data_IF_747475646034
#
_entry.id   IF_747475646034
#
_cell.length_a   1.000
_cell.length_b   1.000
_cell.length_c   1.000
_cell.angle_alpha   90.00
_cell.angle_beta   90.00
_cell.angle_gamma   90.00
#
_symmetry.space_group_name_H-M   'P 1'
#
loop_
_entity.id
_entity.type
_entity.pdbx_description
1 polymer ?
#
# COMPACT_ATOMS: atom_id res chain seq x y z
N UNK A 1 38.62 20.97 -7.11
CA UNK A 1 37.53 20.93 -7.96
C UNK A 1 36.25 21.54 -7.79
N UNK A 2 35.50 21.86 -9.14
CA UNK A 2 34.39 21.81 -7.83
C UNK A 2 32.79 21.12 -8.09
N UNK A 3 32.08 21.07 -6.63
CA UNK A 3 31.46 20.11 -6.39
C UNK A 3 29.36 21.23 -6.99
N UNK A 4 28.40 20.29 -7.33
CA UNK A 4 27.52 20.69 -7.12
C UNK A 4 27.01 19.72 -6.42
N UNK A 5 25.47 20.70 -5.62
CA UNK A 5 25.00 19.76 -4.73
C UNK A 5 24.12 18.62 -5.62
N UNK A 6 24.10 17.81 -5.14
CA UNK A 6 22.86 16.38 -5.90
C UNK A 6 22.17 17.15 -6.22
N UNK A 7 21.65 16.41 -7.54
CA UNK A 7 19.81 16.55 -7.24
C UNK A 7 19.17 15.70 -6.98
N UNK A 8 19.49 14.44 -6.48
CA UNK A 8 19.09 13.68 -4.92
C UNK A 8 18.59 14.14 -4.06
N UNK A 9 19.77 15.34 -3.32
CA UNK A 9 19.26 15.77 -1.99
C UNK A 9 18.48 16.30 -1.18
N UNK A 10 17.71 15.96 -0.32
CA UNK A 10 16.70 16.67 0.42
C UNK A 10 17.32 17.62 0.89
N UNK A 11 16.95 18.76 1.67
CA UNK A 11 17.41 19.77 2.55
C UNK A 11 16.71 19.43 3.47
N UNK A 12 16.93 19.56 4.85
CA UNK A 12 15.39 19.46 5.46
C UNK A 12 16.09 19.98 6.89
N UNK A 13 14.98 21.10 7.11
CA UNK A 13 15.08 21.80 8.02
C UNK A 13 14.55 21.58 9.63
N UNK A 14 15.42 21.37 10.89
CA UNK A 14 15.32 20.98 12.41
C UNK A 14 15.21 22.09 13.01
N UNK A 15 15.15 23.73 13.04
CA UNK A 15 14.59 24.43 13.83
C UNK A 15 16.26 24.70 14.16
N UNK A 16 17.74 24.85 13.96
CA UNK A 16 18.75 25.32 14.79
C UNK A 16 20.06 24.61 13.53
N UNK A 17 19.67 23.39 13.42
CA UNK A 17 20.37 22.75 11.99
C UNK A 17 19.32 22.03 10.52
N UNK A 18 20.20 21.25 9.90
CA UNK A 18 19.97 20.83 8.56
C UNK A 18 20.21 19.72 8.63
N UNK A 19 19.28 18.48 8.53
CA UNK A 19 18.92 16.92 7.80
C UNK A 19 19.41 17.06 6.14
N UNK A 20 20.54 16.59 6.11
CA UNK A 20 21.33 16.17 4.11
C UNK A 20 20.58 14.81 4.16
N UNK A 21 19.67 14.49 3.44
CA UNK A 21 19.03 12.95 3.01
C UNK A 21 19.22 12.31 1.41
N UNK A 22 19.90 11.88 1.20
CA UNK A 22 19.74 11.87 0.02
C UNK A 22 19.13 10.50 -0.45
N UNK A 23 17.85 10.77 -1.34
CA UNK A 23 17.07 9.86 -1.82
C UNK A 23 17.30 8.82 -2.52
N UNK A 24 18.61 8.59 -3.29
CA UNK A 24 19.45 7.27 -4.16
C UNK A 24 19.69 6.42 -3.00
N UNK A 25 21.04 7.10 -2.43
CA UNK A 25 21.92 5.98 -1.77
C UNK A 25 21.04 5.59 -0.56
N UNK A 26 20.35 6.69 0.50
CA UNK A 26 19.69 6.46 1.37
C UNK A 26 20.59 7.42 2.84
N UNK A 27 21.49 8.03 2.09
CA UNK A 27 22.44 9.08 3.26
C UNK A 27 22.35 9.73 3.87
N UNK A 28 22.36 9.66 5.27
CA UNK A 28 21.60 10.92 5.94
C UNK A 28 22.53 11.25 7.16
N UNK A 29 22.63 12.70 7.31
CA UNK A 29 23.79 13.64 7.96
C UNK A 29 23.26 15.06 8.39
N UNK A 30 23.37 15.44 9.65
CA UNK A 30 22.91 16.30 10.35
C UNK A 30 24.33 17.67 9.89
N UNK A 31 23.73 18.72 9.72
CA UNK A 31 24.91 19.34 9.51
C UNK A 31 24.13 20.75 10.57
N UNK A 32 25.35 21.68 10.45
CA UNK A 32 24.97 23.10 11.37
C UNK A 32 25.53 23.94 10.82
N UNK A 33 25.77 25.91 11.69
CA UNK A 33 26.71 26.63 11.08
C UNK A 33 26.95 26.41 9.77
N UNK A 34 28.28 26.93 9.08
CA UNK A 34 28.35 27.20 7.93
C UNK A 34 27.84 26.21 7.08
N UNK A 35 28.11 25.04 6.81
CA UNK A 35 27.69 23.86 5.84
C UNK A 35 26.10 24.31 5.90
N UNK A 36 25.29 24.28 6.92
CA UNK A 36 24.04 24.34 7.11
C UNK A 36 23.04 25.50 6.46
N UNK A 37 23.77 26.67 6.27
CA UNK A 37 23.83 27.92 5.37
C UNK A 37 24.18 27.60 3.94
N UNK A 38 25.17 26.83 3.70
CA UNK A 38 25.38 26.64 2.45
C UNK A 38 24.44 25.70 1.72
N UNK A 39 23.88 24.34 2.39
CA UNK A 39 22.93 24.03 1.88
C UNK A 39 21.32 24.69 2.09
N UNK A 40 21.35 25.25 3.16
CA UNK A 40 19.48 26.31 2.61
C UNK A 40 19.56 26.88 1.85
N UNK A 41 20.92 27.92 1.39
CA UNK A 41 21.17 28.85 0.70
C UNK A 41 20.98 28.20 -0.72
N UNK A 42 21.43 26.67 -1.14
CA UNK A 42 21.46 26.66 -2.58
C UNK A 42 22.93 26.55 -2.94
N UNK A 43 23.74 27.83 -2.42
CA UNK A 43 24.65 27.91 -3.05
C UNK A 43 26.09 27.20 -3.37
N UNK A 44 25.67 26.92 -4.52
CA UNK A 44 27.30 25.85 -4.74
C UNK A 44 28.85 26.78 -4.70
N UNK A 45 28.56 28.17 -5.04
CA UNK A 45 29.86 28.54 -4.40
C UNK A 45 30.58 28.99 -2.98
N UNK A 46 28.93 29.12 -1.93
CA UNK A 46 28.84 28.49 -0.30
C UNK A 46 29.73 26.92 0.30
N UNK A 47 28.77 26.32 -1.03
CA UNK A 47 29.68 24.63 -0.70
C UNK A 47 30.79 24.52 -0.93
N UNK A 48 31.27 25.09 -2.13
CA UNK A 48 32.84 25.08 -2.62
C UNK A 48 33.69 25.88 -2.00
N UNK A 49 33.30 26.75 -0.75
CA UNK A 49 33.93 27.16 -0.24
C UNK A 49 34.19 26.83 1.38
N UNK A 50 33.68 25.34 1.49
CA UNK A 50 33.53 24.28 2.85
C UNK A 50 35.23 23.97 2.63
N UNK A 51 35.58 23.20 3.71
CA UNK A 51 36.67 22.72 4.33
C UNK A 51 37.03 21.89 3.36
N UNK A 52 38.40 21.20 2.98
CA UNK A 52 38.50 20.22 2.36
C UNK A 52 38.21 18.45 2.55
N UNK A 53 38.06 18.57 4.21
CA UNK A 53 37.53 17.21 4.71
C UNK A 53 36.46 17.11 4.64
N UNK A 54 35.58 17.92 4.54
CA UNK A 54 33.92 18.51 5.09
C UNK A 54 33.45 17.77 3.58
N UNK A 55 34.42 18.91 2.14
CA UNK A 55 33.73 18.55 0.76
C UNK A 55 34.25 16.81 0.41
N UNK A 56 35.39 15.96 1.40
CA UNK A 56 35.72 15.28 0.92
C UNK A 56 34.59 14.28 1.21
N UNK A 57 33.71 14.61 2.83
CA UNK A 57 33.06 13.85 3.39
C UNK A 57 31.88 14.16 2.54
N UNK A 58 31.20 14.90 2.70
CA UNK A 58 30.03 15.50 1.51
C UNK A 58 30.00 14.39 0.31
N UNK A 59 30.87 14.44 -0.44
CA UNK A 59 31.76 13.76 -1.72
C UNK A 59 30.95 12.22 -1.68
N UNK A 60 31.90 11.29 -0.63
CA UNK A 60 32.09 10.47 -0.26
C UNK A 60 30.32 9.88 0.28
N UNK A 61 29.51 10.42 0.82
CA UNK A 61 28.64 10.56 1.41
C UNK A 61 27.38 10.97 0.06
N UNK A 62 27.46 10.97 -0.84
CA UNK A 62 27.11 11.18 -2.19
C UNK A 62 25.97 12.79 -2.13
N UNK A 63 26.36 13.51 -0.85
CA UNK A 63 25.09 14.87 -0.78
C UNK A 63 25.62 16.12 -1.81
N UNK A 64 27.07 15.91 -2.20
CA UNK A 64 27.57 16.35 -3.25
C UNK A 64 28.14 15.84 -4.34
N UNK A 65 28.79 16.42 -5.23
CA UNK A 65 29.17 15.22 -6.74
C UNK A 65 29.49 16.59 -7.88
N UNK A 66 30.57 15.99 -8.85
CA UNK A 66 31.49 16.78 -9.47
C UNK A 66 30.22 16.38 -10.99
N UNK A 67 29.43 16.08 -10.45
CA UNK A 67 28.59 15.57 -12.38
C UNK A 67 27.82 16.59 -12.48
N UNK A 68 26.86 17.36 -13.74
CA UNK A 68 25.97 18.23 -13.93
C UNK A 68 24.56 17.24 -13.35
N UNK A 69 23.72 18.21 -13.39
CA UNK A 69 22.26 17.45 -12.85
C UNK A 69 21.69 16.47 -13.82
N UNK A 70 22.46 16.99 -15.18
CA UNK A 70 21.82 15.66 -16.51
C UNK A 70 22.59 14.41 -16.08
N UNK A 71 24.01 14.76 -16.18
CA UNK A 71 24.74 13.26 -15.58
C UNK A 71 24.27 12.36 -14.92
N UNK A 72 24.00 13.33 -13.57
CA UNK A 72 23.01 12.38 -12.12
C UNK A 72 21.80 11.57 -12.83
N UNK A 73 21.54 12.44 -13.56
CA UNK A 73 19.73 11.79 -14.28
C UNK A 73 19.82 10.75 -15.11
N UNK A 74 21.01 10.49 -16.09
CA UNK A 74 21.39 9.55 -16.83
C UNK A 74 21.61 8.39 -16.00
N UNK A 75 22.80 8.16 -14.74
CA UNK A 75 23.03 7.44 -13.77
C UNK A 75 22.29 6.96 -13.08
N UNK A 76 21.36 7.73 -12.58
CA UNK A 76 19.98 7.43 -11.94
C UNK A 76 19.11 6.20 -12.68
N UNK A 77 19.13 7.03 -13.71
CA UNK A 77 17.86 6.23 -15.00
C UNK A 77 18.47 4.62 -15.28
N UNK A 78 20.01 4.59 -15.51
CA UNK A 78 20.60 3.49 -15.40
C UNK A 78 20.44 2.44 -14.02
N UNK A 79 20.27 2.81 -13.29
CA UNK A 79 20.46 2.24 -11.89
C UNK A 79 19.22 1.99 -11.52
N UNK A 80 18.29 2.30 -11.80
CA UNK A 80 16.84 2.32 -11.57
C UNK A 80 16.32 1.36 -12.20
N UNK A 81 17.03 1.32 -13.75
CA UNK A 81 16.58 0.69 -14.61
C UNK A 81 17.10 -0.64 -14.24
N UNK A 82 18.38 -1.28 -13.95
CA UNK A 82 18.97 -2.74 -13.60
C UNK A 82 18.65 -2.88 -12.30
N UNK A 83 17.95 -2.31 -11.07
CA UNK A 83 17.58 -2.49 -10.34
C UNK A 83 15.89 -2.91 -10.16
N UNK A 84 15.29 -2.62 -11.42
CA UNK A 84 13.46 -2.96 -11.66
C UNK A 84 13.57 -4.12 -12.23
N UNK A 85 14.44 -4.36 -13.21
CA UNK A 85 14.90 -5.79 -13.97
C UNK A 85 15.68 -6.92 -13.31
N UNK A 86 16.69 -6.69 -12.23
CA UNK A 86 16.78 -7.56 -11.28
C UNK A 86 15.27 -7.53 -9.94
N UNK A 87 14.51 -6.97 -10.12
CA UNK A 87 12.72 -7.30 -9.26
C UNK A 87 12.22 -8.61 -9.92
N UNK A 88 12.57 -9.24 -11.22
CA UNK A 88 12.00 -10.27 -11.37
C UNK A 88 12.82 -11.74 -11.93
N UNK A 89 13.97 -11.89 -11.01
CA UNK A 89 14.89 -12.87 -10.83
C UNK A 89 14.03 -13.72 -10.00
N UNK A 90 13.78 -13.54 -9.14
CA UNK A 90 12.83 -14.82 -8.31
C UNK A 90 10.96 -14.49 -8.70
N UNK A 91 10.73 -14.71 -9.98
CA UNK A 91 9.40 -15.00 -9.91
C UNK A 91 8.89 -16.29 -9.75
N UNK A 92 9.08 -17.23 -8.75
CA UNK A 92 8.42 -18.24 -8.30
C UNK A 92 6.80 -17.97 -7.70
N UNK A 93 6.60 -16.91 -7.52
CA UNK A 93 5.51 -16.64 -6.40
C UNK A 93 4.60 -15.59 -6.90
N UNK A 94 3.19 -15.62 -6.69
CA UNK A 94 2.29 -15.01 -7.07
C UNK A 94 0.96 -14.64 -6.47
N UNK A 95 0.21 -13.93 -6.86
CA UNK A 95 -1.06 -13.06 -6.42
C UNK A 95 -2.33 -13.24 -7.28
N UNK A 96 -3.30 -14.23 -7.00
CA UNK A 96 -4.64 -14.36 -7.33
C UNK A 96 -5.55 -13.74 -6.53
N UNK A 97 -5.94 -12.24 -6.53
CA UNK A 97 -7.53 -11.90 -6.31
C UNK A 97 -8.86 -12.49 -6.83
N UNK A 98 -9.69 -13.23 -6.67
CA UNK A 98 -10.70 -14.16 -6.70
C UNK A 98 -11.89 -12.74 -6.60
N UNK A 99 -11.97 -12.04 -7.78
CA UNK A 99 -13.58 -11.19 -7.53
C UNK A 99 -15.06 -11.75 -7.84
N UNK A 100 -15.32 -12.14 -6.71
CA UNK A 100 -15.81 -13.82 -6.50
C UNK A 100 -17.80 -13.25 -7.25
N UNK A 101 -18.08 -11.84 -6.70
CA UNK A 101 -19.36 -11.05 -7.44
C UNK A 101 -18.95 -9.58 -7.18
N UNK A 102 -19.57 -9.29 -8.04
CA UNK A 102 -20.16 -8.01 -7.93
C UNK A 102 -21.00 -7.29 -7.05
N UNK A 103 -22.19 -8.51 -6.02
CA UNK A 103 -22.57 -7.97 -5.70
C UNK A 103 -21.91 -7.70 -4.27
N UNK A 104 -22.84 -6.84 -3.54
CA UNK A 104 -22.80 -6.55 -1.93
C UNK A 104 -24.22 -6.58 -1.17
N UNK A 105 -24.05 -7.21 0.07
CA UNK A 105 -25.40 -6.92 0.93
C UNK A 105 -25.52 -5.20 1.51
N UNK A 106 -24.01 -4.67 1.12
CA UNK A 106 -24.49 -3.10 1.42
C UNK A 106 -24.26 -2.24 0.44
N UNK A 107 -24.97 -0.89 0.38
CA UNK A 107 -24.49 0.30 -0.22
C UNK A 107 -23.91 1.53 0.20
N UNK A 108 -22.44 1.05 0.46
CA UNK A 108 -21.72 2.16 1.11
C UNK A 108 -21.48 3.52 0.50
N UNK A 109 -21.95 4.97 0.62
CA UNK A 109 -21.57 5.33 0.20
C UNK A 109 -20.52 6.09 -0.93
N UNK A 110 -19.09 5.37 -0.39
CA UNK A 110 -18.13 5.95 -0.96
C UNK A 110 -17.63 4.78 -2.07
N UNK A 111 -18.43 3.41 -2.35
CA UNK A 111 -18.05 2.44 -2.64
C UNK A 111 -18.14 2.14 -4.49
N UNK A 112 -16.85 2.80 -4.96
CA UNK A 112 -16.54 2.82 -6.07
C UNK A 112 -17.32 1.61 -7.50
N UNK A 113 -17.30 -0.12 -6.19
CA UNK A 113 -18.40 -0.77 -6.86
C UNK A 113 -19.34 -0.72 -7.85
N UNK A 114 -20.20 0.42 -7.03
CA UNK A 114 -21.81 0.63 -6.92
C UNK A 114 -22.13 0.73 -8.48
N UNK A 115 -21.15 1.15 -8.95
CA UNK A 115 -21.64 1.31 -10.77
C UNK A 115 -21.96 -0.05 -11.70
N UNK A 116 -20.93 -0.70 -11.18
CA UNK A 116 -20.78 -1.80 -11.78
C UNK A 116 -22.08 -3.10 -11.40
N UNK A 117 -22.89 -2.90 -10.47
CA UNK A 117 -23.70 -3.84 -9.49
C UNK A 117 -24.92 -3.61 -10.88
N UNK A 118 -25.70 -2.40 -11.39
CA UNK A 118 -26.93 -2.89 -11.97
C UNK A 118 -26.66 -3.67 -13.33
N UNK A 119 -25.59 -3.70 -13.64
CA UNK A 119 -25.12 -4.68 -15.23
C UNK A 119 -24.48 -5.53 -14.59
N UNK A 120 -23.58 -5.75 -13.61
CA UNK A 120 -23.37 -7.01 -13.37
C UNK A 120 -23.41 -7.92 -12.12
N UNK A 121 -25.17 -8.36 -11.88
CA UNK A 121 -25.83 -8.19 -10.25
C UNK A 121 -25.86 -9.82 -10.55
N UNK A 122 -25.61 -10.57 -12.10
CA UNK A 122 -25.83 -11.81 -11.66
C UNK A 122 -24.43 -12.81 -11.91
N UNK A 123 -23.42 -12.22 -11.97
CA UNK A 123 -22.27 -13.21 -12.37
C UNK A 123 -21.66 -13.16 -11.12
N UNK A 124 -21.25 -14.88 -10.66
CA UNK A 124 -20.87 -15.40 -9.81
C UNK A 124 -20.07 -16.54 -10.25
N UNK A 125 -18.41 -15.93 -9.54
CA UNK A 125 -17.50 -16.56 -10.38
C UNK A 125 -17.91 -18.39 -9.91
N UNK A 126 -17.77 -18.95 -11.18
CA UNK A 126 -18.24 -20.72 -10.92
C UNK A 126 -17.16 -21.43 -10.52
N UNK A 127 -17.60 -22.63 -9.83
CA UNK A 127 -16.57 -23.58 -9.68
C UNK A 127 -15.69 -24.39 -10.29
N UNK A 128 -16.01 -24.30 -11.84
CA UNK A 128 -15.38 -25.14 -13.54
C UNK A 128 -14.48 -23.05 -13.68
N UNK A 129 -14.63 -22.47 -13.44
CA UNK A 129 -13.83 -21.55 -13.17
C UNK A 129 -12.70 -21.38 -12.52
N UNK A 130 -13.14 -21.31 -11.03
CA UNK A 130 -11.96 -21.98 -10.33
C UNK A 130 -11.14 -23.78 -10.36
N UNK A 131 -11.83 -24.02 -10.90
CA UNK A 131 -10.41 -25.36 -10.98
C UNK A 131 -9.96 -25.32 -12.54
N UNK A 132 -10.36 -24.25 -13.85
CA UNK A 132 -9.48 -23.79 -15.34
C UNK A 132 -8.52 -23.16 -13.86
N UNK A 133 -8.73 -22.06 -13.22
CA UNK A 133 -7.53 -21.22 -12.54
C UNK A 133 -6.49 -22.33 -11.43
N UNK A 134 -6.99 -23.13 -10.76
CA UNK A 134 -6.00 -23.84 -10.21
C UNK A 134 -5.33 -24.79 -10.60
N UNK A 135 -6.02 -25.74 -11.70
CA UNK A 135 -5.21 -26.91 -12.15
C UNK A 135 -4.75 -26.77 -13.74
N UNK A 136 -5.04 -26.12 -14.40
CA UNK A 136 -5.09 -25.67 -15.65
C UNK A 136 -4.27 -24.61 -15.92
N UNK A 137 -4.61 -23.22 -15.42
CA UNK A 137 -4.41 -21.81 -16.01
C UNK A 137 -3.12 -21.16 -15.09
N UNK A 138 -3.14 -21.68 -13.99
CA UNK A 138 -2.10 -20.58 -12.74
C UNK A 138 -1.00 -20.20 -13.31
N UNK A 139 -0.04 -20.87 -13.96
CA UNK A 139 1.24 -20.54 -14.17
C UNK A 139 1.36 -19.90 -15.78
N UNK A 140 -0.40 -19.71 -16.23
CA UNK A 140 -0.40 -19.24 -17.98
C UNK A 140 -0.97 -17.91 -17.17
N UNK A 141 -1.85 -17.12 -16.06
CA UNK A 141 -2.71 -16.71 -15.58
C UNK A 141 -1.03 -15.53 -15.25
N UNK A 142 -0.59 -16.51 -14.23
CA UNK A 142 1.36 -15.78 -13.59
C UNK A 142 2.37 -16.62 -14.33
N UNK A 143 2.90 -15.95 -15.20
CA UNK A 143 3.89 -16.67 -15.70
C UNK A 143 4.90 -16.59 -15.05
N UNK A 144 5.13 -18.06 -15.08
CA UNK A 144 6.19 -18.87 -14.18
C UNK A 144 5.98 -18.71 -12.97
N UNK A 145 4.76 -18.69 -12.10
CA UNK A 145 4.50 -18.73 -10.99
C UNK A 145 4.44 -19.90 -10.41
N UNK A 146 4.55 -21.00 -9.25
CA UNK A 146 3.92 -21.95 -8.48
C UNK A 146 3.07 -21.37 -7.62
N UNK A 147 2.07 -22.71 -7.40
CA UNK A 147 1.07 -22.45 -6.26
C UNK A 147 1.69 -22.79 -4.76
N UNK A 148 2.24 -23.05 -4.72
CA UNK A 148 3.02 -23.22 -3.63
C UNK A 148 4.02 -22.14 -3.05
N UNK A 149 4.43 -21.39 -3.57
CA UNK A 149 4.58 -19.83 -3.59
C UNK A 149 3.79 -18.84 -3.50
N UNK A 150 3.05 -18.76 -3.87
CA UNK A 150 1.59 -18.11 -3.94
C UNK A 150 0.35 -18.28 -3.00
N UNK A 151 -0.27 -16.88 -3.28
CA UNK A 151 -1.40 -16.17 -2.39
C UNK A 151 -2.59 -16.19 -3.16
N UNK A 152 -3.89 -16.39 -2.32
CA UNK A 152 -4.58 -16.30 -3.00
C UNK A 152 -6.11 -15.20 -2.02
N UNK A 153 -6.40 -14.49 -2.52
CA UNK A 153 -7.63 -13.59 -2.24
C UNK A 153 -8.74 -13.23 -2.66
N UNK A 154 -9.71 -13.29 -1.58
CA UNK A 154 -11.29 -13.16 -2.05
C UNK A 154 -11.63 -11.75 -2.06
N UNK A 155 -12.16 -11.89 -2.86
CA UNK A 155 -12.32 -10.03 -2.89
C UNK A 155 -14.06 -10.14 -3.86
N UNK A 156 -14.55 -8.59 -4.18
CA UNK A 156 -15.46 -8.28 -4.89
C UNK A 156 -16.66 -7.82 -4.02
N UNK A 157 -17.46 -7.06 -3.96
CA UNK A 157 -18.58 -6.38 -3.40
C UNK A 157 -18.74 -6.80 -2.12
N UNK A 158 -19.19 -8.28 -1.72
CA UNK A 158 -19.16 -8.91 -0.24
C UNK A 158 -18.67 -10.45 -0.69
N UNK A 159 -17.54 -10.97 -0.44
CA UNK A 159 -17.15 -12.12 -0.73
C UNK A 159 -17.80 -13.33 -0.19
N UNK A 160 -18.13 -13.31 1.13
CA UNK A 160 -18.56 -14.05 2.05
C UNK A 160 -20.25 -14.35 1.84
N UNK A 161 -20.94 -13.46 0.77
CA UNK A 161 -22.41 -13.97 0.22
C UNK A 161 -22.54 -15.68 0.04
N UNK A 162 -23.78 -15.99 1.00
CA UNK A 162 -24.11 -17.38 0.74
C UNK A 162 -23.79 -18.04 -0.94
N UNK A 163 -24.42 -17.45 -1.58
CA UNK A 163 -24.45 -17.26 -3.31
C UNK A 163 -22.44 -17.78 -3.49
N UNK A 164 -21.35 -17.42 -2.46
CA UNK A 164 -20.09 -18.14 -3.02
C UNK A 164 -20.03 -19.09 -2.33
N UNK A 165 -20.08 -19.74 -1.32
CA UNK A 165 -19.63 -20.76 -0.68
C UNK A 165 -19.18 -21.60 -1.35
N UNK A 166 -19.61 -21.96 -2.11
CA UNK A 166 -19.51 -23.82 -2.83
C UNK A 166 -18.27 -23.21 -3.54
N UNK A 167 -17.80 -21.80 -4.41
CA UNK A 167 -16.51 -21.41 -4.76
C UNK A 167 -15.84 -21.42 -3.82
N UNK A 168 -16.16 -20.84 -2.59
CA UNK A 168 -14.37 -20.04 -1.69
C UNK A 168 -14.22 -21.95 -0.66
N UNK A 169 -15.13 -22.50 -0.23
CA UNK A 169 -14.93 -24.01 -0.13
C UNK A 169 -13.92 -24.78 -1.70
N UNK A 170 -14.46 -24.69 -2.36
CA UNK A 170 -13.58 -25.30 -3.61
C UNK A 170 -12.11 -24.78 -3.77
N UNK A 171 -11.85 -23.20 -3.39
CA UNK A 171 -11.01 -22.92 -3.32
C UNK A 171 -9.89 -22.73 -2.76
N UNK A 172 -10.39 -22.96 -1.31
CA UNK A 172 -9.72 -23.01 -0.12
C UNK A 172 -9.10 -24.59 -0.53
N UNK A 173 -9.82 -25.45 -0.70
CA UNK A 173 -9.34 -27.01 -1.05
C UNK A 173 -8.36 -26.85 -2.14
N UNK A 174 -8.13 -26.44 -2.65
CA UNK A 174 -7.13 -25.82 -3.81
C UNK A 174 -5.47 -24.99 -2.65
N UNK A 175 -5.90 -24.16 -1.65
CA UNK A 175 -5.12 -23.87 -0.91
C UNK A 175 -4.28 -24.71 0.47
N UNK A 176 -5.34 -25.47 0.49
CA UNK A 176 -4.70 -26.54 1.24
C UNK A 176 -3.97 -27.62 0.30
N UNK A 177 -4.09 -27.94 -0.59
CA UNK A 177 -3.51 -28.99 -1.77
C UNK A 177 -2.18 -28.09 -1.70
N UNK A 178 -1.81 -27.04 -2.48
CA UNK A 178 -1.00 -26.56 -2.57
C UNK A 178 -0.24 -25.47 -1.61
N UNK A 179 -0.70 -25.72 -0.40
CA UNK A 179 0.09 -24.66 1.00
C UNK A 179 0.04 -23.49 0.94
N UNK A 180 -0.87 -22.68 -0.09
CA UNK A 180 -1.58 -21.45 -0.16
C UNK A 180 -1.82 -20.45 0.77
N UNK A 181 -1.67 -19.58 1.05
CA UNK A 181 -2.41 -18.82 1.97
C UNK A 181 -3.38 -18.03 1.69
N UNK A 182 -4.35 -18.10 2.52
CA UNK A 182 -5.38 -17.14 1.41
C UNK A 182 -6.34 -15.90 2.55
N UNK A 183 -6.51 -15.12 2.21
CA UNK A 183 -6.60 -14.06 2.21
C UNK A 183 -8.27 -13.17 2.10
N UNK A 184 -8.95 -12.42 2.46
CA UNK A 184 -10.01 -11.71 2.28
C UNK A 184 -10.48 -10.29 2.50
N UNK A 185 -10.70 -9.62 1.95
CA UNK A 185 -11.16 -8.30 2.38
C UNK A 185 -12.76 -8.24 1.84
N UNK A 186 -13.43 -7.95 3.48
CA UNK A 186 -15.03 -8.14 3.59
C UNK A 186 -15.35 -7.27 4.34
N UNK A 187 -16.72 -7.01 4.16
CA UNK A 187 -17.47 -6.08 4.99
C UNK A 187 -17.79 -6.58 6.44
N UNK A 188 -17.49 -8.20 6.67
CA UNK A 188 -17.77 -8.84 8.26
C UNK A 188 -18.95 -8.79 8.05
N UNK A 189 -19.82 -8.76 7.45
CA UNK A 189 -21.45 -8.92 8.12
C UNK A 189 -22.31 -10.14 7.54
N UNK A 190 -21.03 -11.15 7.21
CA UNK A 190 -22.08 -12.57 6.80
C UNK A 190 -20.94 -13.84 7.09
N UNK A 191 -19.83 -13.30 7.40
CA UNK A 191 -18.64 -14.54 8.02
C UNK A 191 -19.14 -15.46 8.68
N UNK A 192 -20.73 -14.91 9.85
CA UNK A 192 -21.12 -15.73 10.55
C UNK A 192 -21.98 -17.20 10.10
N UNK A 193 -22.02 -16.95 8.90
CA UNK A 193 -22.83 -17.82 8.08
C UNK A 193 -21.74 -19.26 7.83
N UNK A 194 -20.35 -19.26 7.90
CA UNK A 194 -19.50 -20.32 7.24
C UNK A 194 -18.54 -20.00 8.20
N UNK A 195 -18.35 -20.00 9.25
CA UNK A 195 -17.32 -19.75 10.51
C UNK A 195 -16.62 -20.51 10.53
N UNK A 196 -16.68 -22.15 9.98
CA UNK A 196 -15.64 -23.03 9.73
C UNK A 196 -14.59 -22.72 8.84
N UNK A 197 -14.68 -22.09 7.85
CA UNK A 197 -13.83 -21.57 7.21
C UNK A 197 -12.38 -20.95 7.34
N UNK A 198 -12.60 -20.23 8.75
CA UNK A 198 -11.48 -19.19 9.34
C UNK A 198 -10.86 -19.77 10.14
N UNK A 199 -9.09 -19.55 10.05
CA UNK A 199 -8.51 -20.81 10.79
C UNK A 199 -7.20 -19.98 10.64
N UNK A 200 -6.45 -21.06 11.01
CA UNK A 200 -4.92 -20.46 10.80
C UNK A 200 -4.18 -21.20 9.58
N UNK A 201 -3.22 -21.19 9.01
CA UNK A 201 -2.89 -21.72 7.80
C UNK A 201 -3.62 -21.97 6.50
N UNK A 202 -2.57 -22.98 5.85
CA UNK A 202 -3.47 -23.07 4.23
C UNK A 202 -4.79 -24.09 4.28
N UNK A 203 -5.62 -23.90 3.45
CA UNK A 203 -7.58 -24.11 3.66
C UNK A 203 -8.41 -23.77 4.51
N UNK A 204 -7.52 -22.64 5.18
CA UNK A 204 -8.67 -21.16 5.89
C UNK A 204 -8.23 -20.33 5.29
N UNK A 205 -8.95 -19.02 5.41
CA UNK A 205 -9.35 -17.96 5.31
C UNK A 205 -8.63 -17.21 6.66
N UNK A 206 -7.25 -17.36 6.41
CA UNK A 206 -6.06 -17.02 7.35
C UNK A 206 -5.49 -15.84 7.90
N UNK A 207 -6.34 -15.12 7.09
CA UNK A 207 -6.34 -13.20 6.97
C UNK A 207 -7.83 -12.47 6.49
N UNK A 208 -8.44 -11.49 7.22
CA UNK A 208 -9.21 -10.97 6.69
C UNK A 208 -9.35 -8.91 6.89
N UNK A 209 -9.07 -8.29 6.25
CA UNK A 209 -9.25 -6.91 5.79
C UNK A 209 -10.86 -6.49 6.37
N UNK A 210 -11.09 -5.95 7.40
CA UNK A 210 -12.28 -5.59 7.78
C UNK A 210 -12.53 -4.07 7.84
N UNK A 211 -13.37 -3.47 7.34
CA UNK A 211 -13.64 -2.50 7.05
C UNK A 211 -14.39 -1.99 8.10
N UNK A 212 -14.32 -0.89 9.12
CA UNK A 212 -14.59 -0.60 9.96
C UNK A 212 -14.61 0.89 10.16
N UNK A 213 -15.82 1.84 9.75
CA UNK A 213 -15.07 3.62 9.25
C UNK A 213 -16.10 3.84 10.57
N UNK A 214 -15.05 4.78 12.16
CA UNK A 214 -14.89 5.62 12.85
C UNK A 214 -16.27 5.31 13.96
N UNK A 215 -17.48 6.13 14.81
CA UNK A 215 -18.12 5.22 15.97
C UNK A 215 -19.59 4.29 15.18
N UNK A 216 -19.76 4.05 15.83
CA UNK A 216 -21.29 3.00 15.21
C UNK A 216 -21.84 3.88 14.61
N UNK A 217 -22.71 5.41 14.85
CA UNK A 217 -23.39 6.26 14.38
C UNK A 217 -23.23 6.95 12.73
N UNK A 218 -21.72 6.92 12.92
CA UNK A 218 -21.03 7.69 11.48
C UNK A 218 -20.69 6.38 10.58
N UNK A 219 -20.35 4.98 10.84
CA UNK A 219 -19.88 3.55 10.63
C UNK A 219 -21.74 3.25 9.59
N UNK A 220 -22.93 3.03 10.14
CA UNK A 220 -23.93 2.62 10.00
C UNK A 220 -24.60 3.63 9.24
N UNK A 221 -24.09 4.91 9.28
CA UNK A 221 -24.86 6.49 7.96
C UNK A 221 -24.11 6.31 6.74
N UNK A 222 -22.16 5.43 6.74
CA UNK A 222 -22.02 5.66 5.47
C UNK A 222 -21.73 4.00 5.05
N UNK A 223 -21.96 3.36 5.86
CA UNK A 223 -21.86 1.71 5.23
C UNK A 223 -23.43 1.08 5.41
N UNK A 224 -24.20 1.77 4.78
CA UNK A 224 -26.11 1.84 4.51
C UNK A 224 -26.02 -0.41 4.04
N UNK A 225 -26.60 -0.44 4.95
CA UNK A 225 -27.11 -2.06 4.74
C UNK A 225 -28.53 -2.14 3.69
N UNK A 226 -28.75 -3.08 2.47
CA UNK A 226 -29.29 -3.14 2.06
C UNK A 226 -30.93 -3.81 2.65
N UNK A 227 -30.70 -4.15 3.73
CA UNK A 227 -31.89 -5.11 4.56
C UNK A 227 -32.05 -4.45 5.56
N UNK A 228 -31.74 -3.24 5.83
CA UNK A 228 -32.09 -2.02 6.92
C UNK A 228 -31.49 -1.97 8.13
N UNK A 229 -31.20 -3.06 8.80
CA UNK A 229 -30.25 -3.45 9.71
C UNK A 229 -29.01 -2.88 10.06
N UNK A 230 -28.81 -2.30 11.00
CA UNK A 230 -27.61 -1.67 11.43
C UNK A 230 -26.25 -3.18 11.48
N UNK A 231 -24.97 -2.28 10.90
CA UNK A 231 -23.97 -3.14 11.08
C UNK A 231 -22.73 -3.74 11.87
N UNK A 232 -22.49 -1.98 12.65
CA UNK A 232 -21.31 -2.42 13.56
C UNK A 232 -21.30 -2.98 14.49
N UNK A 233 -22.78 -3.76 15.70
CA UNK A 233 -22.19 -4.55 16.25
C UNK A 233 -21.73 -6.24 15.56
N UNK A 234 -22.89 -6.05 14.65
CA UNK A 234 -22.61 -7.22 14.28
C UNK A 234 -21.06 -7.62 13.49
N UNK A 235 -20.60 -6.57 12.99
CA UNK A 235 -19.26 -6.58 12.75
C UNK A 235 -18.15 -7.16 14.04
N UNK A 236 -18.38 -6.36 15.09
CA UNK A 236 -17.31 -6.35 16.37
C UNK A 236 -17.41 -8.03 17.01
N UNK A 237 -19.03 -8.76 16.62
CA UNK A 237 -19.24 -9.75 17.25
C UNK A 237 -18.33 -10.85 16.07
N UNK A 238 -18.19 -10.60 15.08
CA UNK A 238 -17.52 -11.32 13.87
C UNK A 238 -16.56 -11.00 13.69
N UNK A 239 -15.56 -10.34 14.32
CA UNK A 239 -13.80 -9.62 14.74
C UNK A 239 -14.20 -10.70 15.65
N UNK A 240 -15.05 -10.84 16.51
CA UNK A 240 -13.82 -11.38 17.88
C UNK A 240 -14.10 -13.32 17.16
N UNK A 241 -15.36 -13.89 16.70
CA UNK A 241 -15.74 -15.13 15.91
C UNK A 241 -14.42 -15.32 15.20
N UNK A 242 -13.56 -14.70 14.33
CA UNK A 242 -12.62 -14.77 13.49
C UNK A 242 -11.51 -14.86 14.31
N UNK A 243 -10.96 -13.83 15.56
CA UNK A 243 -9.69 -14.06 16.21
C UNK A 243 -9.75 -15.42 17.33
N UNK A 244 -11.44 -15.48 17.87
CA UNK A 244 -11.21 -16.85 18.16
C UNK A 244 -10.82 -18.34 17.91
N UNK A 245 -10.92 -18.25 16.63
CA UNK A 245 -10.65 -19.23 15.57
C UNK A 245 -9.23 -18.48 14.84
N UNK A 246 -8.53 -17.78 15.43
CA UNK A 246 -7.02 -17.31 15.17
C UNK A 246 -6.74 -17.09 13.76
N UNK A 247 -7.85 -16.38 13.43
CA UNK A 247 -7.81 -15.51 12.37
C UNK A 247 -7.40 -14.35 12.28
N UNK A 248 -6.25 -14.16 11.42
CA UNK A 248 -5.47 -12.76 11.66
C UNK A 248 -6.93 -11.81 10.60
N UNK A 249 -7.30 -10.18 11.77
CA UNK A 249 -8.31 -9.21 11.37
C UNK A 249 -7.15 -8.14 11.01
N UNK A 250 -7.13 -7.57 10.42
CA UNK A 250 -6.97 -6.32 10.13
C UNK A 250 -8.17 -5.41 10.04
N UNK A 251 -8.21 -4.09 10.94
CA UNK A 251 -9.73 -3.34 10.94
C UNK A 251 -8.89 -2.38 10.03
N UNK A 252 -9.66 -2.07 8.58
CA UNK A 252 -9.15 -0.92 7.91
C UNK A 252 -10.24 0.46 7.80
N UNK A 253 -9.95 1.55 8.59
CA UNK A 253 -10.60 2.61 8.82
C UNK A 253 -10.57 3.36 7.27
N UNK A 254 -11.52 4.03 6.95
CA UNK A 254 -11.77 4.44 5.65
C UNK A 254 -12.10 6.00 6.18
N UNK A 255 -10.67 6.98 6.19
CA UNK A 255 -11.24 8.16 6.63
C UNK A 255 -11.54 9.42 5.80
N UNK A 256 -12.60 9.95 6.37
CA UNK A 256 -12.35 11.54 5.49
C UNK A 256 -12.53 12.48 6.85
N UNK A 257 -12.71 13.94 6.75
CA UNK A 257 -12.71 14.98 8.31
C UNK A 257 -13.39 14.29 8.99
N UNK A 258 -14.77 14.12 8.97
CA UNK A 258 -15.98 13.57 9.92
C UNK A 258 -15.47 12.06 10.42
N UNK A 259 -15.16 11.34 9.73
CA UNK A 259 -14.86 10.06 10.71
C UNK A 259 -13.39 10.16 11.54
N UNK A 260 -12.68 10.45 11.21
CA UNK A 260 -11.70 11.24 12.00
C UNK A 260 -11.89 11.45 13.04
N UNK A 261 -12.64 12.61 13.35
CA UNK A 261 -13.28 12.93 14.60
C UNK A 261 -13.22 12.10 15.71
N UNK A 262 -14.31 11.12 15.10
CA UNK A 262 -15.14 9.87 15.81
C UNK A 262 -13.89 8.47 16.05
N UNK A 263 -12.69 8.54 15.60
CA UNK A 263 -12.17 7.23 15.79
C UNK A 263 -11.33 7.12 17.09
N UNK A 264 -11.45 8.24 17.88
CA UNK A 264 -11.18 7.52 19.68
C UNK A 264 -12.17 7.22 20.33
N UNK A 265 -13.77 7.16 19.65
CA UNK A 265 -14.53 6.72 20.42
C UNK A 265 -14.66 5.25 19.93
N UNK A 266 -14.23 4.63 18.25
CA UNK A 266 -14.21 3.68 18.31
C UNK A 266 -12.55 3.11 18.57
N UNK A 267 -11.51 3.20 19.01
CA UNK A 267 -10.76 2.77 19.44
C UNK A 267 -11.65 2.07 21.42
N UNK A 268 -11.78 3.00 21.79
CA UNK A 268 -12.65 3.03 22.90
C UNK A 268 -13.28 1.80 22.98
N UNK A 269 -14.38 1.51 22.03
CA UNK A 269 -14.86 0.57 21.98
C UNK A 269 -14.07 -1.13 21.40
N UNK A 270 -13.27 -0.83 20.55
CA UNK A 270 -12.48 -1.72 20.10
C UNK A 270 -11.71 -2.29 21.39
N UNK A 271 -11.34 -1.47 22.65
CA UNK A 271 -10.76 -2.24 23.74
C UNK A 271 -11.53 -2.58 24.50
N UNK A 272 -12.75 -2.29 25.02
CA UNK A 272 -13.49 -2.44 25.89
C UNK A 272 -14.52 -3.76 25.15
N UNK A 273 -14.40 -4.25 24.08
CA UNK A 273 -14.76 -5.33 23.22
C UNK A 273 -13.57 -6.54 23.36
N UNK A 274 -12.73 -6.09 23.79
CA UNK A 274 -11.22 -7.06 24.05
C UNK A 274 -10.80 -7.22 22.75
N UNK A 275 -11.21 -6.32 21.49
CA UNK A 275 -10.30 -7.06 20.40
C UNK A 275 -9.43 -6.11 19.97
N UNK A 276 -9.23 -5.13 20.47
CA UNK A 276 -8.07 -4.23 20.33
C UNK A 276 -7.28 -4.66 21.60
N UNK A 277 -6.02 -5.04 21.38
CA UNK A 277 -4.93 -6.05 22.48
C UNK A 277 -4.69 -7.45 21.68
N UNK A 278 -6.11 -8.04 21.49
CA UNK A 278 -5.23 -9.16 20.61
C UNK A 278 -4.63 -9.39 19.91
N UNK A 279 -3.51 -10.31 19.59
CA UNK A 279 -2.79 -10.42 18.93
C UNK A 279 -3.12 -10.94 17.38
N UNK A 280 -4.42 -11.17 17.15
CA UNK A 280 -4.64 -11.42 15.99
C UNK A 280 -5.66 -10.30 15.24
N UNK A 281 -5.41 -8.91 16.15
CA UNK A 281 -6.05 -7.47 15.80
C UNK A 281 -4.80 -6.79 15.01
N UNK A 282 -4.89 -6.04 14.07
CA UNK A 282 -4.02 -4.77 13.60
C UNK A 282 -5.37 -4.01 13.33
N UNK A 283 -5.14 -2.61 13.48
CA UNK A 283 -5.75 -1.49 12.85
C UNK A 283 -5.05 -0.65 12.16
N UNK A 284 -5.61 -0.19 11.38
CA UNK A 284 -4.76 1.40 10.42
C UNK A 284 -5.79 1.59 9.41
N UNK A 285 -5.22 3.09 9.45
CA UNK A 285 -6.02 3.96 8.67
C UNK A 285 -5.75 4.22 7.38
N UNK A 286 -6.64 4.49 6.34
CA UNK A 286 -6.97 4.09 4.92
C UNK A 286 -7.53 5.62 4.07
N UNK A 287 -6.74 6.56 4.28
CA UNK A 287 -7.66 7.87 3.71
C UNK A 287 -8.52 7.27 2.35
N UNK A 288 -9.92 7.99 2.52
CA UNK A 288 -10.67 8.47 1.21
C UNK A 288 -9.90 9.04 0.10
N UNK A 289 -9.64 8.53 -0.87
CA UNK A 289 -9.06 9.51 -2.10
C UNK A 289 -9.77 9.22 -3.84
N UNK A 290 -10.28 9.98 -4.18
CA UNK A 290 -10.73 10.58 -5.61
C UNK A 290 -10.41 9.78 -6.36
N UNK A 291 -9.77 8.99 -6.51
CA UNK A 291 -9.42 8.20 -7.83
C UNK A 291 -10.67 7.57 -8.58
N UNK A 292 -11.25 6.85 -7.38
CA UNK A 292 -12.72 6.20 -8.53
C UNK A 292 -13.62 6.70 -7.40
N UNK A 293 -13.85 6.73 -6.41
CA UNK A 293 -14.82 7.45 -5.28
C UNK A 293 -15.35 8.74 -5.65
N UNK A 294 -16.78 8.52 -5.94
CA UNK A 294 -17.34 10.24 -5.56
C UNK A 294 -17.52 10.56 -4.11
N UNK A 295 -16.41 11.18 -3.73
CA UNK A 295 -16.50 11.82 -2.75
C UNK A 295 -16.68 13.41 -2.62
N UNK A 296 -17.16 14.01 -1.80
CA UNK A 296 -17.35 15.66 -1.92
C UNK A 296 -15.69 16.13 -1.46
N UNK A 297 -15.42 16.80 -2.53
CA UNK A 297 -14.13 17.62 -1.99
C UNK A 297 -13.38 18.39 -0.78
N UNK A 298 -14.86 19.18 -0.17
CA UNK A 298 -14.89 19.41 0.27
C UNK A 298 -14.20 18.19 1.91
N UNK A 299 -14.65 17.31 2.27
CA UNK A 299 -14.66 16.39 2.74
C UNK A 299 -12.83 15.82 3.16
N UNK A 300 -11.80 16.25 1.99
CA UNK A 300 -10.79 15.80 2.49
C UNK A 300 -9.52 16.43 3.40
N UNK A 301 -9.13 15.29 4.49
CA UNK A 301 -8.31 16.19 5.08
C UNK A 301 -7.02 16.28 4.63
N UNK A 302 -5.85 17.29 4.96
CA UNK A 302 -4.45 16.98 4.63
C UNK A 302 -4.09 16.37 4.90
N UNK A 303 -2.91 15.50 4.28
CA UNK A 303 -2.88 14.43 4.41
C UNK A 303 -1.28 14.04 5.59
N UNK A 304 -0.58 15.16 5.89
CA UNK A 304 -0.18 15.29 6.78
C UNK A 304 -0.86 15.94 7.87
N UNK A 305 -1.93 16.83 8.27
CA UNK A 305 -2.51 16.56 9.53
C UNK A 305 -3.56 15.24 9.39
N UNK A 306 -3.81 14.48 8.84
CA UNK A 306 -4.31 13.30 9.18
C UNK A 306 -3.02 12.15 9.85
N UNK A 307 -1.89 12.28 9.03
CA UNK A 307 -0.67 11.30 9.24
C UNK A 307 -0.40 11.78 11.35
N UNK A 308 -0.66 13.30 11.48
CA UNK A 308 -0.26 13.64 13.20
C UNK A 308 -1.28 12.87 14.08
N UNK A 309 -2.56 12.98 13.42
CA UNK A 309 -3.85 12.66 14.45
C UNK A 309 -3.74 11.28 14.46
N UNK A 310 -3.50 10.45 13.37
CA UNK A 310 -3.60 8.89 13.41
C UNK A 310 -2.47 8.62 14.01
N UNK A 311 -1.26 9.22 14.02
CA UNK A 311 0.20 8.93 14.90
C UNK A 311 -0.02 8.71 16.50
N UNK A 312 -0.66 9.82 16.85
CA UNK A 312 -1.17 10.82 18.58
C UNK A 312 -2.27 9.66 19.12
N UNK A 313 -3.01 8.37 18.04
CA UNK A 313 -3.78 7.90 18.48
C UNK A 313 -2.83 6.29 19.00
N UNK A 314 -1.74 5.85 18.32
CA UNK A 314 -1.28 4.71 18.11
C UNK A 314 -1.62 4.10 17.02
N UNK A 315 -2.36 4.69 15.84
CA UNK A 315 -3.11 3.78 14.88
C UNK A 315 -1.63 4.08 13.88
N UNK A 316 -1.66 2.35 12.50
CA UNK A 316 -1.16 2.99 11.75
C UNK A 316 -2.10 3.59 10.59
N UNK A 317 -1.20 4.04 9.96
CA UNK A 317 -2.07 4.50 9.09
C UNK A 317 -1.57 3.34 7.95
N UNK A 318 -2.71 3.22 6.75
CA UNK A 318 -1.68 2.21 5.95
C UNK A 318 -2.47 3.00 4.51
N UNK A 319 -1.37 3.55 4.03
CA UNK A 319 -1.17 4.71 3.05
C UNK A 319 0.23 4.48 2.48
N UNK A 320 0.48 4.44 1.38
CA UNK A 320 1.99 4.54 0.75
C UNK A 320 2.91 5.56 1.67
N UNK A 321 2.22 6.28 2.20
CA UNK A 321 3.22 7.07 3.28
C UNK A 321 3.50 6.47 4.58
N UNK A 322 2.76 5.62 4.75
CA UNK A 322 3.44 5.01 5.93
C UNK A 322 3.83 3.68 5.90
N UNK A 323 3.72 3.43 5.05
CA UNK A 323 4.90 1.92 4.50
C UNK A 323 6.09 3.04 4.30
N UNK A 324 6.17 3.70 3.74
CA UNK A 324 7.44 5.43 3.55
C UNK A 324 7.84 5.13 4.64
N UNK A 325 7.00 5.47 5.74
CA UNK A 325 7.40 5.75 7.29
C UNK A 325 8.58 4.96 7.94
N UNK A 326 7.54 3.63 7.37
CA UNK A 326 8.25 2.51 8.39
C UNK A 326 9.84 2.02 7.86
N UNK A 327 9.62 2.02 6.09
CA UNK A 327 10.68 1.90 5.32
C UNK A 327 12.05 2.88 5.69
N UNK A 328 11.72 3.89 6.14
CA UNK A 328 12.38 5.31 6.42
C UNK A 328 12.61 4.60 8.08
N UNK A 329 12.11 4.21 8.88
CA UNK A 329 12.50 3.82 10.04
C UNK A 329 13.73 2.72 9.72
N UNK A 330 13.33 1.63 8.94
CA UNK A 330 14.27 0.75 8.44
C UNK A 330 15.52 1.33 8.30
N UNK A 331 15.29 2.07 7.80
CA UNK A 331 16.66 2.99 6.96
C UNK A 331 17.56 3.46 7.92
N UNK A 332 17.49 3.89 9.31
CA UNK A 332 18.14 3.92 10.22
C UNK A 332 18.67 2.77 11.00
N UNK A 333 18.34 1.78 10.77
CA UNK A 333 19.00 0.45 11.16
C UNK A 333 19.53 -0.33 10.42
N UNK A 334 19.96 0.67 9.26
CA UNK A 334 20.75 -0.06 8.16
C UNK A 334 22.16 0.19 7.89
N UNK A 335 23.45 -0.87 8.02
CA UNK A 335 24.67 -0.77 8.54
C UNK A 335 25.59 -0.78 6.75
N UNK A 336 24.61 -1.38 5.67
CA UNK A 336 25.22 -1.61 4.75
C UNK A 336 24.37 -1.97 3.41
N UNK A 337 24.62 -1.42 2.41
CA UNK A 337 23.68 -1.54 1.47
C UNK A 337 22.81 -0.62 0.51
N UNK A 338 21.89 -0.61 -0.19
CA UNK A 338 20.72 0.66 -0.36
C UNK A 338 19.88 0.42 0.75
N UNK A 339 19.27 1.54 1.19
CA UNK A 339 17.98 1.69 2.09
C UNK A 339 16.80 1.59 1.79
N UNK A 340 16.61 2.37 0.37
CA UNK A 340 15.14 2.83 -0.91
C UNK A 340 15.41 1.51 -2.01
N UNK A 341 14.24 1.27 -2.41
CA UNK A 341 14.54 0.53 -3.49
C UNK A 341 13.62 0.10 -4.42
N UNK A 342 12.42 1.10 -3.71
CA UNK A 342 11.01 1.19 -4.89
C UNK A 342 11.16 1.71 -5.97
N UNK A 343 11.10 0.74 -6.90
CA UNK A 343 11.19 1.29 -8.37
C UNK A 343 10.05 1.02 -9.01
N UNK A 344 8.87 0.83 -8.61
CA UNK A 344 7.67 1.09 -9.11
C UNK A 344 6.52 0.91 -7.67
N UNK A 345 5.40 1.66 -7.95
CA UNK A 345 4.94 1.93 -6.92
C UNK A 345 3.99 0.51 -6.01
N UNK A 346 3.60 0.04 -7.02
CA UNK A 346 2.99 -1.68 -6.39
C UNK A 346 2.41 -2.73 -7.80
N UNK A 347 1.21 -3.67 -7.40
CA UNK A 347 1.29 -5.00 -8.00
C UNK A 347 0.67 -4.60 -9.80
N UNK A 348 -0.06 -3.28 -9.91
CA UNK A 348 -0.52 -2.85 -11.07
C UNK A 348 1.00 -2.60 -11.98
N UNK A 349 2.08 -2.47 -11.82
CA UNK A 349 3.43 -1.90 -12.57
C UNK A 349 4.19 -3.62 -12.87
N UNK A 350 3.78 -4.75 -12.00
CA UNK A 350 4.55 -6.39 -11.70
C UNK A 350 3.48 -6.87 -12.32
N UNK A 351 2.85 -6.85 -12.13
CA UNK A 351 1.85 -8.05 -13.06
C UNK A 351 2.22 -9.74 -12.59
N UNK A 352 2.47 -9.44 -11.20
CA UNK A 352 2.57 -10.49 -10.00
C UNK A 352 1.46 -10.71 -9.47
N UNK A 353 0.42 -9.92 -9.33
CA UNK A 353 -0.59 -10.30 -8.82
C UNK A 353 -1.12 -9.69 -9.62
N UNK A 354 -2.60 -10.21 -9.90
CA UNK A 354 -3.81 -9.97 -10.68
C UNK A 354 -5.28 -10.15 -10.32
N UNK A 355 -6.01 -9.26 -10.55
CA UNK A 355 -7.73 -9.79 -9.94
C UNK A 355 -8.23 -10.69 -11.27
N UNK A 356 -9.26 -11.88 -10.96
CA UNK A 356 -10.01 -12.56 -12.12
C UNK A 356 -11.26 -12.19 -11.62
N UNK A 357 -12.20 -11.65 -12.18
CA UNK A 357 -13.52 -11.62 -11.86
C UNK A 357 -14.66 -12.82 -12.61
N UNK A 358 -15.71 -12.59 -12.26
CA UNK A 358 -16.61 -13.89 -12.75
C UNK A 358 -16.64 -14.35 -13.81
N UNK A 359 -16.16 -13.44 -14.87
CA UNK A 359 -16.22 -13.51 -16.53
C UNK A 359 -15.07 -13.57 -17.10
N UNK A 360 -14.01 -14.20 -16.04
CA UNK A 360 -13.03 -14.77 -16.61
C UNK A 360 -11.84 -12.88 -17.16
N UNK A 361 -12.31 -12.08 -17.02
CA UNK A 361 -11.52 -10.98 -17.55
C UNK A 361 -10.51 -10.83 -15.96
N UNK A 362 -9.52 -10.33 -16.58
CA UNK A 362 -7.97 -10.42 -15.73
C UNK A 362 -7.64 -8.91 -15.96
N UNK A 363 -7.54 -7.86 -14.42
CA UNK A 363 -7.35 -6.87 -14.13
C UNK A 363 -5.94 -6.82 -13.21
N UNK A 364 -4.76 -5.74 -13.80
CA UNK A 364 -3.84 -5.49 -12.81
C UNK A 364 -3.80 -5.00 -11.75
N UNK A 365 -5.21 -4.33 -11.27
CA UNK A 365 -5.40 -3.86 -10.09
C UNK A 365 -6.79 -4.04 -9.61
N UNK A 366 -7.34 -4.40 -8.35
CA UNK A 366 -9.10 -4.29 -8.23
C UNK A 366 -9.50 -3.46 -8.26
N UNK A 367 -8.90 -2.14 -8.27
CA UNK A 367 -9.94 -1.03 -8.33
C UNK A 367 -10.55 -0.59 -10.05
N UNK A 368 -9.27 -1.12 -10.83
CA UNK A 368 -9.53 -1.36 -12.18
C UNK A 368 -10.33 -2.29 -12.63
N UNK A 369 -10.82 -3.21 -11.84
CA UNK A 369 -12.03 -4.67 -11.96
C UNK A 369 -12.84 -4.30 -12.16
N UNK A 370 -13.96 -4.19 -13.60
CA UNK A 370 -14.77 -4.20 -13.85
C UNK A 370 -15.05 -2.76 -14.99
N UNK A 371 -13.86 -2.26 -15.51
CA UNK A 371 -13.84 -1.75 -16.72
C UNK A 371 -13.73 -2.08 -17.43
N UNK A 372 -13.93 -2.28 -18.55
CA UNK A 372 -13.79 -3.06 -19.98
C UNK A 372 -12.50 -2.77 -20.63
N UNK A 373 -12.36 -1.54 -20.61
CA UNK A 373 -10.82 -0.89 -21.71
C UNK A 373 -9.90 -0.93 -20.55
N UNK A 374 -10.00 -1.63 -19.28
CA UNK A 374 -8.69 -1.90 -18.29
C UNK A 374 -8.49 -3.10 -18.16
N UNK A 375 -8.60 -3.92 -18.60
CA UNK A 375 -8.54 -5.78 -19.09
C UNK A 375 -7.45 -5.75 -19.49
N UNK A 376 -6.45 -6.35 -18.30
CA UNK A 376 -4.91 -7.21 -19.27
C UNK A 376 -5.48 -8.01 -19.36
N UNK A 377 -5.80 -9.07 -19.36
CA UNK A 377 -6.57 -10.25 -20.10
C UNK A 377 -7.42 -10.94 -20.11
N UNK A 378 -7.99 -12.53 -20.73
CA UNK A 378 -9.39 -12.54 -20.52
C UNK A 378 -8.59 -14.37 -20.35
N UNK A 379 -9.45 -15.34 -19.08
CA UNK A 379 -9.57 -16.50 -18.80
C UNK A 379 -10.54 -17.24 -19.81
N UNK A 380 -10.43 -18.01 -20.33
CA UNK A 380 -11.00 -19.22 -20.83
C UNK A 380 -10.83 -20.38 -20.32
N UNK A 381 -11.49 -21.42 -21.11
CA UNK A 381 -11.60 -22.78 -20.70
C UNK A 381 -9.82 -23.33 -21.93
N UNK A 382 -9.69 -22.26 -22.79
CA UNK A 382 -8.56 -22.95 -23.47
C UNK A 382 -7.38 -22.30 -23.47
N UNK A 383 -7.39 -21.45 -22.53
CA UNK A 383 -6.34 -21.00 -22.14
C UNK A 383 -6.41 -18.94 -21.76
N UNK A 384 -5.35 -18.42 -21.65
CA UNK A 384 -5.21 -17.46 -20.87
C UNK A 384 -4.98 -16.13 -22.13
N UNK A 385 -5.46 -15.47 -22.77
CA UNK A 385 -5.28 -14.34 -23.65
C UNK A 385 -4.67 -13.01 -22.79
N UNK A 386 -3.72 -12.49 -23.08
CA UNK A 386 -3.41 -11.19 -22.34
C UNK A 386 -3.47 -9.49 -23.82
N UNK A 387 -3.57 -9.00 -23.19
CA UNK A 387 -4.00 -7.32 -24.07
C UNK A 387 -2.56 -6.31 -23.76
N UNK A 388 -2.87 -5.51 -24.57
CA UNK A 388 -1.33 -4.77 -24.86
C UNK A 388 -1.50 -4.07 -23.50
N UNK A 389 -2.26 -3.81 -22.95
CA UNK A 389 -2.47 -2.78 -21.35
C UNK A 389 -1.66 -3.99 -20.85
N UNK A 390 -1.77 -4.73 -20.70
CA UNK A 390 -0.64 -5.85 -19.52
C UNK A 390 0.99 -5.79 -19.57
N UNK A 391 1.58 -5.13 -20.93
CA UNK A 391 3.08 -5.06 -21.19
C UNK A 391 2.96 -3.88 -20.84
N UNK A 392 1.97 -2.69 -21.32
CA UNK A 392 2.17 -1.04 -21.13
C UNK A 392 2.08 -0.92 -19.35
N UNK A 393 1.68 -1.45 -18.41
CA UNK A 393 1.66 -2.13 -17.14
C UNK A 393 3.00 -2.39 -16.77
N UNK A 394 3.85 -3.15 -17.18
CA UNK A 394 5.03 -3.57 -16.83
C UNK A 394 6.35 -3.14 -17.44
N UNK A 395 5.81 -1.77 -18.24
CA UNK A 395 7.27 -1.01 -18.50
C UNK A 395 7.21 0.78 -17.68
N UNK A 396 6.01 0.65 -16.86
CA UNK A 396 6.18 1.59 -15.65
C UNK A 396 6.58 1.80 -14.37
N UNK A 397 7.99 2.08 -14.71
CA UNK A 397 8.77 1.93 -13.16
C UNK A 397 9.86 3.71 -13.48
N UNK A 398 10.50 3.68 -12.87
CA UNK A 398 10.98 4.98 -12.40
C UNK A 398 11.82 5.62 -13.75
N UNK A 399 12.62 4.96 -14.27
CA UNK A 399 13.04 5.10 -15.28
C UNK A 399 12.22 5.77 -16.45
N UNK A 400 11.04 5.66 -16.58
CA UNK A 400 10.26 5.76 -17.73
C UNK A 400 9.32 6.82 -17.56
N UNK A 401 9.32 6.98 -16.30
CA UNK A 401 8.32 8.15 -15.66
C UNK A 401 9.62 9.88 -15.50
N UNK A 402 9.43 10.73 -16.16
CA UNK A 402 10.33 11.78 -16.60
C UNK A 402 10.42 12.79 -15.68
N UNK A 403 9.47 13.16 -14.63
CA UNK A 403 8.96 13.65 -13.73
C UNK A 403 9.69 12.75 -12.69
N UNK A 404 9.04 11.56 -12.35
CA UNK A 404 9.83 10.84 -10.68
C UNK A 404 10.89 10.66 -11.13
N UNK A 405 11.65 10.49 -12.49
CA UNK A 405 12.99 10.37 -12.72
C UNK A 405 14.18 11.28 -11.87
N UNK A 406 13.82 12.56 -12.09
CA UNK A 406 14.16 14.07 -11.04
C UNK A 406 13.74 13.86 -9.87
N UNK A 407 13.05 13.33 -9.28
CA UNK A 407 12.52 13.39 -7.95
C UNK A 407 13.73 12.58 -6.81
N UNK A 408 14.20 13.82 -6.00
CA UNK A 408 14.82 13.15 -4.97
C UNK A 408 14.33 12.43 -4.05
N UNK A 409 13.17 12.24 -4.01
CA UNK A 409 12.68 11.12 -2.78
C UNK A 409 11.61 9.86 -3.92
N UNK A 410 11.87 9.45 -5.06
CA UNK A 410 11.43 8.62 -6.17
C UNK A 410 11.64 6.88 -5.25
N UNK A 411 12.98 6.77 -5.14
CA UNK A 411 13.07 5.20 -4.60
C UNK A 411 12.36 4.89 -3.02
N UNK A 412 11.91 5.74 -2.29
CA UNK A 412 10.83 6.06 -1.62
C UNK A 412 9.30 5.87 -2.19
N UNK A 413 8.81 6.23 -3.21
CA UNK A 413 7.70 6.65 -3.34
C UNK A 413 7.48 5.75 -4.58
N UNK A 414 8.10 5.64 -5.39
CA UNK A 414 7.80 4.07 -6.54
C UNK A 414 7.44 4.64 -7.79
N UNK A 415 7.01 5.68 -7.98
CA UNK A 415 6.42 6.39 -9.01
C UNK A 415 4.88 6.87 -8.78
N UNK A 416 4.13 6.90 -7.99
CA UNK A 416 2.75 6.84 -7.77
C UNK A 416 1.93 6.16 -7.83
N UNK A 417 0.64 5.50 -7.58
CA UNK A 417 -0.68 4.66 -8.16
C UNK A 417 -0.64 5.24 -9.53
N UNK A 418 -0.67 4.16 -10.41
CA UNK A 418 -0.73 4.42 -12.12
C UNK A 418 -2.32 4.67 -11.89
N UNK A 419 -3.42 4.43 -11.28
CA UNK A 419 -4.76 4.54 -11.26
C UNK A 419 -4.87 5.89 -11.62
N UNK A 420 -4.50 6.45 -10.55
CA UNK A 420 -4.61 7.63 -9.81
C UNK A 420 -3.94 8.81 -11.20
N UNK A 421 -2.79 8.93 -11.57
CA UNK A 421 -1.71 9.30 -12.36
C UNK A 421 -2.65 9.44 -13.75
N UNK A 422 -3.52 8.05 -14.66
CA UNK A 422 -4.36 8.29 -15.44
C UNK A 422 -5.71 8.93 -15.05
N UNK A 423 -6.51 8.65 -14.22
CA UNK A 423 -7.50 9.41 -14.03
C UNK A 423 -7.49 10.89 -13.78
N UNK A 424 -6.39 11.46 -12.79
CA UNK A 424 -5.62 12.85 -12.73
C UNK A 424 -5.46 13.84 -14.03
N UNK A 425 -4.79 12.79 -15.08
CA UNK A 425 -3.79 13.52 -15.86
C UNK A 425 -4.16 13.02 -16.97
N UNK A 426 -5.02 12.01 -17.51
CA UNK A 426 -5.05 11.61 -18.71
C UNK A 426 -4.07 10.16 -18.93
N UNK A 427 -2.91 10.53 -18.60
CA UNK A 427 -1.84 9.51 -18.84
C UNK A 427 -1.46 8.82 -17.67
N UNK A 428 -1.00 7.42 -18.06
CA UNK A 428 -0.40 6.55 -17.16
C UNK A 428 1.42 6.74 -16.48
N UNK A 429 1.98 7.62 -17.47
CA UNK A 429 3.29 7.62 -17.47
C UNK A 429 3.31 9.16 -16.46
N UNK A 430 2.93 9.97 -16.45
CA UNK A 430 2.37 11.29 -15.95
C UNK A 430 2.25 11.68 -14.61
N UNK A 431 2.82 11.29 -13.43
CA UNK A 431 2.86 11.09 -12.35
C UNK A 431 1.51 12.61 -11.68
N UNK A 432 0.33 11.72 -10.79
CA UNK A 432 -0.35 12.74 -10.23
C UNK A 432 0.36 12.78 -8.67
N UNK A 433 1.37 13.50 -8.15
CA UNK A 433 1.79 13.59 -6.98
C UNK A 433 0.87 14.08 -5.58
N UNK A 434 0.37 14.95 -5.40
CA UNK A 434 -0.61 15.98 -4.17
C UNK A 434 0.71 16.41 -3.04
N UNK A 435 0.36 16.40 -1.95
CA UNK A 435 1.11 16.42 -0.85
C UNK A 435 2.43 15.26 -0.83
N UNK A 436 2.44 14.11 -1.75
CA UNK A 436 3.50 13.13 -1.22
C UNK A 436 4.89 12.73 -1.24
N UNK A 437 5.26 14.22 -1.36
CA UNK A 437 6.81 14.44 -1.38
C UNK A 437 7.06 15.04 -0.20
N UNK A 438 6.38 16.09 0.49
CA UNK A 438 5.76 16.66 1.67
C UNK A 438 5.90 15.67 2.74
N UNK A 439 5.10 15.16 2.50
CA UNK A 439 4.72 14.31 3.53
C UNK A 439 6.02 13.19 3.96
N UNK A 440 6.46 12.61 2.42
CA UNK A 440 7.95 11.63 2.70
C UNK A 440 8.81 12.32 3.66
N UNK A 441 8.69 13.67 3.44
CA UNK A 441 10.40 14.66 4.26
C UNK A 441 9.57 14.73 5.35
N UNK A 442 8.52 14.80 5.52
CA UNK A 442 8.26 15.22 7.36
C UNK A 442 8.09 13.96 8.15
N UNK A 443 7.78 12.54 7.40
CA UNK A 443 7.94 11.45 7.72
C UNK A 443 9.37 11.20 7.92
N UNK A 444 10.38 11.31 7.15
CA UNK A 444 11.89 11.42 6.90
C UNK A 444 12.40 12.06 8.73
N UNK A 445 11.72 13.21 8.68
CA UNK A 445 12.10 14.40 9.88
C UNK A 445 11.81 13.69 11.27
N UNK A 446 10.19 13.86 11.30
CA UNK A 446 9.89 12.74 13.02
C UNK A 446 10.53 11.58 12.94
N UNK A 447 10.82 10.60 12.06
CA UNK A 447 11.61 9.60 12.29
C UNK A 447 13.07 9.73 13.07
N UNK A 448 14.02 10.57 12.04
CA UNK A 448 15.19 11.09 12.70
C UNK A 448 14.93 11.72 14.37
N UNK A 449 13.91 12.65 14.08
CA UNK A 449 13.55 13.60 15.66
C UNK A 449 13.47 12.74 16.72
N UNK A 450 12.68 11.66 16.46
CA UNK A 450 12.15 10.31 17.49
C UNK A 450 13.33 9.31 18.00
N UNK A 451 13.89 9.02 16.88
CA UNK A 451 15.45 8.70 17.03
C UNK A 451 16.44 9.21 18.32
N UNK A 452 16.72 10.65 17.74
CA UNK A 452 17.69 11.55 18.56
C UNK A 452 16.83 11.86 19.92
N UNK A 453 15.43 12.15 20.17
CA UNK A 453 15.03 12.62 21.52
C UNK A 453 16.03 12.01 22.49
N UNK A 454 16.39 12.63 23.87
CA UNK A 454 17.09 12.45 25.16
C UNK A 454 15.92 11.58 25.57
N UNK A 455 15.89 10.07 26.13
CA UNK A 455 15.67 9.48 26.66
C UNK A 455 14.79 9.66 28.63
N UNK A 456 13.50 10.82 28.00
CA UNK A 456 12.95 11.21 29.44
C UNK A 456 12.10 9.74 29.93
N UNK A 457 12.50 8.99 31.06
CA UNK A 457 12.39 8.32 32.02
C UNK A 457 11.86 7.10 31.17
N UNK A 458 11.82 6.76 30.67
CA UNK A 458 12.16 4.91 29.92
C UNK A 458 12.80 4.58 30.29
N UNK A 459 11.57 3.24 31.81
CA UNK A 459 12.13 2.21 32.29
C UNK A 459 12.68 1.10 31.03
N UNK A 460 14.16 0.52 31.15
CA UNK A 460 14.93 -0.52 30.55
C UNK A 460 13.86 -1.42 29.67
N UNK A 461 12.85 -1.44 29.81
CA UNK A 461 12.17 -2.40 28.60
C UNK A 461 10.70 -1.46 27.88
N UNK A 462 10.81 -0.67 27.02
CA UNK A 462 9.84 -0.74 25.65
C UNK A 462 10.23 0.05 25.05
N UNK A 463 10.83 0.16 23.98
CA UNK A 463 10.87 0.49 22.43
C UNK A 463 9.65 0.48 22.72
N UNK A 464 9.08 1.79 21.89
CA UNK A 464 7.34 1.75 20.89
C UNK A 464 8.00 0.71 20.20
N UNK A 465 7.20 0.03 20.30
CA UNK A 465 7.55 -1.64 18.93
C UNK A 465 6.56 -0.69 17.96
N UNK A 466 7.52 -0.34 16.82
CA UNK A 466 6.72 0.23 15.99
C UNK A 466 7.29 -1.34 14.85
N UNK A 467 6.62 -2.25 15.50
CA UNK A 467 6.52 -3.76 14.74
C UNK A 467 5.27 -3.64 13.74
N UNK A 468 5.18 -2.74 12.38
CA UNK A 468 4.48 -3.20 11.32
C UNK A 468 4.19 -4.85 11.43
N UNK A 469 2.87 -5.26 11.10
CA UNK A 469 2.85 -6.86 11.17
C UNK A 469 2.87 -6.82 9.55
N UNK A 470 3.39 -5.82 9.30
CA UNK A 470 3.40 -6.16 7.31
C UNK A 470 5.20 -6.63 7.19
N UNK A 471 5.33 -7.62 7.27
CA UNK A 471 6.46 -8.45 6.66
C UNK A 471 6.65 -7.89 5.29
#
# INVERSE_FOLDING_TARGET
MNYNISRYLNVIDLGGSVLLFNGVNSCMDEVSGQPAEAFLSRSAERINALGSEELETLLKRGHITTLSPEEELVRFKEFVSVMHGNMGKDDRGGGIMLLMSYNCNLACKYCYQQEHRPHKSRAVMSEAMVETIFEKQFSNIIKGAQQSFSNISFYGGEPFLPSNEAVIRKTLGYAKKYGMQSTAISNATMVDLMPDIFGDGPGFVSRVQVSLDGSKELHDKSRVPLGGEPTYDKILKNIRMMVERKTQVSIRLNLDKRTMESVPRLIKDLKDSGILGSKYVNIYASPLHDNIAKVDATDFVDMADLSSKVFDLGIDLEHPVSMRANEISHLFKLKRGFGLTRTCFCMQTRQRSVVVDPFGDIYGCFEEAGYPQYRVGHLSESGVEFFPLHETYKTRHLANLDECAKCPVALACGGQCGVKSRTKTGDLFKPACDDTKRVIIESVKLAYQNRNRPAEGASDDKEPDLVSTHG
#
